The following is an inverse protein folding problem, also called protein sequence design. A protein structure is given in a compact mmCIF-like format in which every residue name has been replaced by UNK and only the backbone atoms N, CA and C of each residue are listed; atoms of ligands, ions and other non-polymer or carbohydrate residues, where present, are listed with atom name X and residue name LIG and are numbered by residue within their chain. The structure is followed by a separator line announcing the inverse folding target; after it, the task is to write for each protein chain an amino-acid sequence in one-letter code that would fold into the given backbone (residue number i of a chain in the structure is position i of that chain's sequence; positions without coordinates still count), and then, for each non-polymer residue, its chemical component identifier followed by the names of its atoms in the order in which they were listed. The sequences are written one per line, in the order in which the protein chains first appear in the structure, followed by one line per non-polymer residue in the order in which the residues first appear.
data_IF_697890531057
#
_entry.id   IF_697890531057
#
_cell.length_a   1.000
_cell.length_b   1.000
_cell.length_c   1.000
_cell.angle_alpha   90.00
_cell.angle_beta   90.00
_cell.angle_gamma   90.00
#
_symmetry.space_group_name_H-M   'P 1'
#
loop_
_entity.id
_entity.type
_entity.pdbx_description
1 polymer ?
#
# COMPACT_ATOMS: atom_id res chain seq x y z
N UNK A 1 0.90 -3.45 28.89
CA UNK A 1 0.21 -4.49 28.15
C UNK A 1 -1.99 -4.47 28.20
N UNK A 2 -2.62 -3.11 28.67
CA UNK A 2 -3.75 -3.37 27.88
C UNK A 2 -4.30 -2.33 27.24
N UNK A 3 -3.42 -1.41 26.42
CA UNK A 3 -3.38 -0.18 26.29
C UNK A 3 -3.33 -0.57 24.38
N UNK A 4 -2.82 -1.29 24.06
CA UNK A 4 -2.56 -2.19 22.31
C UNK A 4 -3.78 -2.56 22.28
N UNK A 5 -4.49 -3.39 23.21
CA UNK A 5 -6.06 -3.71 22.67
C UNK A 5 -7.25 -3.08 22.95
N UNK A 6 -6.95 -1.81 23.00
CA UNK A 6 -8.16 -0.74 22.96
C UNK A 6 -7.56 0.09 21.66
N UNK A 7 -7.09 0.23 20.84
CA UNK A 7 -5.98 1.37 19.74
C UNK A 7 -7.12 0.43 18.49
N UNK A 8 -7.19 -1.27 18.11
CA UNK A 8 -7.39 -1.95 17.24
C UNK A 8 -9.88 -1.60 17.06
N UNK A 9 -9.76 -1.31 18.44
CA UNK A 9 -11.52 -0.95 18.14
C UNK A 9 -12.10 -0.16 17.19
N UNK A 10 -11.57 0.82 16.54
CA UNK A 10 -12.14 1.92 15.66
C UNK A 10 -11.90 1.59 13.73
N UNK A 11 -10.75 0.92 13.94
CA UNK A 11 -10.44 0.37 12.44
C UNK A 11 -11.65 -0.49 11.64
N UNK A 12 -12.54 0.95 10.49
CA UNK A 12 -13.21 -0.54 10.03
C UNK A 12 -13.02 -0.50 8.64
N UNK A 13 -12.70 -2.11 8.59
CA UNK A 13 -12.05 -2.79 7.32
C UNK A 13 -13.74 -3.42 6.10
N UNK A 14 -12.96 -3.08 5.17
CA UNK A 14 -14.13 -3.44 4.31
C UNK A 14 -13.52 -4.05 2.40
N UNK A 15 -14.09 -5.72 2.34
CA UNK A 15 -13.46 -5.99 1.38
C UNK A 15 -14.28 -5.46 0.33
N UNK A 16 -13.62 -4.66 -0.99
CA UNK A 16 -14.42 -4.54 -2.14
C UNK A 16 -14.52 -5.85 -3.20
N UNK A 17 -15.28 -5.73 -3.76
CA UNK A 17 -16.00 -7.07 -4.97
C UNK A 17 -14.88 -6.76 -5.81
N UNK A 18 -13.72 -7.00 -6.31
CA UNK A 18 -12.75 -6.81 -7.19
C UNK A 18 -12.17 -8.20 -7.56
N UNK A 19 -11.86 -7.97 -9.09
CA UNK A 19 -10.75 -8.93 -9.40
C UNK A 19 -9.84 -8.09 -9.95
N UNK A 20 -8.91 -7.92 -9.80
CA UNK A 20 -7.56 -6.74 -9.91
C UNK A 20 -6.54 -7.11 -10.85
N UNK A 21 -5.94 -6.51 -11.56
CA UNK A 21 -4.75 -7.01 -11.90
C UNK A 21 -3.72 -5.83 -11.72
N UNK A 22 -2.35 -6.33 -12.11
CA UNK A 22 -0.94 -4.92 -11.89
C UNK A 22 -0.76 -5.65 -12.72
N UNK A 23 0.11 -4.29 -13.60
CA UNK A 23 0.67 -3.68 -14.60
C UNK A 23 1.93 -3.16 -14.15
N UNK A 24 3.06 -3.45 -14.15
CA UNK A 24 4.49 -3.15 -14.66
C UNK A 24 4.93 -2.77 -15.59
N UNK A 25 5.18 -1.59 -16.13
CA UNK A 25 5.85 -0.77 -16.96
C UNK A 25 6.88 -0.02 -17.01
N UNK A 26 8.16 -0.67 -17.56
CA UNK A 26 9.45 0.32 -17.29
C UNK A 26 9.01 1.35 -17.73
N UNK A 27 10.29 2.25 -17.34
CA UNK A 27 10.48 3.96 -17.66
C UNK A 27 9.91 3.82 -18.82
N UNK A 28 11.18 3.69 -19.76
CA UNK A 28 11.86 3.48 -21.03
C UNK A 28 10.42 3.41 -21.86
N UNK A 29 9.42 2.39 -21.35
CA UNK A 29 8.41 2.08 -22.30
C UNK A 29 6.87 2.78 -21.99
N UNK A 30 7.35 3.82 -20.85
CA UNK A 30 5.71 4.24 -19.75
C UNK A 30 5.04 5.30 -21.26
N UNK A 31 5.89 6.52 -22.41
CA UNK A 31 5.57 6.93 -23.21
C UNK A 31 4.35 6.30 -24.39
N UNK A 32 4.58 5.00 -24.28
CA UNK A 32 3.95 3.91 -25.23
C UNK A 32 2.23 3.46 -24.09
N UNK A 33 2.47 3.58 -23.54
CA UNK A 33 1.41 3.49 -22.56
C UNK A 33 0.57 4.82 -21.76
N UNK A 34 0.67 5.89 -21.92
CA UNK A 34 0.11 6.87 -21.88
C UNK A 34 -1.13 6.93 -22.40
N UNK A 35 -1.53 6.44 -23.70
CA UNK A 35 -2.55 6.34 -24.28
C UNK A 35 -3.93 5.38 -23.73
N UNK A 36 -3.27 4.17 -23.01
CA UNK A 36 -3.92 3.61 -22.56
C UNK A 36 -4.50 3.59 -20.57
N UNK A 37 -3.50 4.27 -20.14
CA UNK A 37 -3.31 5.33 -18.57
C UNK A 37 -4.61 6.19 -19.21
N UNK A 38 -4.63 7.07 -20.13
CA UNK A 38 -5.41 8.43 -19.73
C UNK A 38 -6.77 7.53 -20.70
N UNK A 39 -6.70 6.73 -21.16
CA UNK A 39 -8.00 6.23 -21.43
C UNK A 39 -9.02 4.96 -20.36
N UNK A 40 -8.09 4.65 -19.26
CA UNK A 40 -8.17 4.04 -18.09
C UNK A 40 -8.59 5.22 -16.90
N UNK A 41 -8.45 6.27 -17.28
CA UNK A 41 -8.51 7.49 -16.21
C UNK A 41 -9.95 8.28 -16.87
N UNK A 42 -10.58 7.86 -18.00
CA UNK A 42 -11.33 8.92 -18.24
C UNK A 42 -12.87 7.76 -18.65
N UNK A 43 -12.69 7.00 -18.07
CA UNK A 43 -13.88 6.02 -17.19
C UNK A 43 -14.98 6.62 -16.33
N UNK A 44 -14.28 7.67 -15.47
CA UNK A 44 -15.37 8.55 -14.95
C UNK A 44 -16.36 9.35 -15.57
N UNK A 45 -16.03 9.53 -17.03
CA UNK A 45 -16.79 10.17 -17.42
C UNK A 45 -18.04 9.56 -18.27
N UNK A 46 -18.37 8.25 -17.57
CA UNK A 46 -19.43 7.26 -18.43
C UNK A 46 -20.85 8.07 -17.58
N UNK A 47 -21.68 8.20 -18.15
CA UNK A 47 -23.18 8.40 -17.43
C UNK A 47 -23.89 7.44 -17.08
N UNK A 48 -23.14 6.17 -16.59
CA UNK A 48 -23.91 5.19 -15.85
C UNK A 48 -24.79 5.48 -14.57
N UNK A 49 -26.03 5.34 -14.63
CA UNK A 49 -27.01 5.13 -13.27
C UNK A 49 -26.45 3.86 -12.67
N UNK A 50 -26.62 4.74 -11.19
CA UNK A 50 -26.36 3.80 -10.32
C UNK A 50 -27.31 3.60 -9.37
N UNK A 51 -28.60 2.54 -9.07
CA UNK A 51 -29.84 2.19 -8.50
C UNK A 51 -30.88 3.78 -8.57
N UNK A 52 -30.60 3.70 -10.44
CA UNK A 52 -32.17 5.15 -10.78
C UNK A 52 -31.48 6.36 -10.51
N UNK A 53 -29.89 7.05 -10.19
CA UNK A 53 -29.56 8.05 -9.90
C UNK A 53 -28.56 8.11 -10.72
N UNK A 54 -28.12 9.17 -11.22
CA UNK A 54 -26.99 9.45 -12.19
C UNK A 54 -25.37 9.51 -10.72
N UNK A 55 -24.79 8.28 -11.47
CA UNK A 55 -23.31 8.62 -10.48
C UNK A 55 -22.93 9.73 -10.50
N UNK A 56 -22.05 10.11 -9.13
CA UNK A 56 -21.23 10.93 -8.91
C UNK A 56 -20.18 11.75 -9.81
N UNK A 57 -20.37 12.66 -10.74
CA UNK A 57 -18.97 12.47 -11.76
C UNK A 57 -17.53 12.65 -10.92
N UNK A 58 -17.82 13.33 -9.68
CA UNK A 58 -15.94 12.85 -9.12
C UNK A 58 -15.49 11.25 -8.37
N UNK A 59 -16.42 9.91 -8.76
CA UNK A 59 -16.79 8.84 -8.04
C UNK A 59 -16.07 8.34 -9.56
N UNK A 60 -15.15 7.42 -8.91
CA UNK A 60 -14.99 6.65 -10.36
C UNK A 60 -15.94 5.27 -10.41
N UNK A 61 -16.36 4.69 -11.68
CA UNK A 61 -17.01 3.53 -11.86
C UNK A 61 -16.58 2.01 -11.49
N UNK A 62 -15.50 1.59 -11.10
CA UNK A 62 -14.83 0.66 -10.57
C UNK A 62 -14.14 0.82 -9.01
N UNK A 63 -14.36 -0.26 -8.16
CA UNK A 63 -14.12 0.19 -6.68
C UNK A 63 -12.74 0.18 -6.37
N UNK A 64 -11.77 0.27 -7.36
CA UNK A 64 -10.60 0.57 -7.21
C UNK A 64 -9.73 0.74 -8.32
N UNK A 65 -9.02 1.55 -8.75
CA UNK A 65 -7.88 1.53 -9.65
C UNK A 65 -6.59 2.67 -9.14
N UNK A 66 -5.34 2.33 -9.28
CA UNK A 66 -4.69 2.68 -8.52
C UNK A 66 -3.21 2.64 -10.30
N UNK A 67 -3.09 4.22 -10.26
CA UNK A 67 -1.97 4.29 -11.08
C UNK A 67 -0.59 5.24 -10.32
N UNK A 68 0.32 4.47 -10.50
CA UNK A 68 1.32 4.53 -10.08
C UNK A 68 2.62 5.11 -10.63
N UNK A 69 3.41 6.30 -10.78
CA UNK A 69 4.64 6.16 -11.91
C UNK A 69 5.62 7.01 -10.63
N UNK A 70 6.35 6.06 -10.77
CA UNK A 70 8.29 6.20 -9.77
C UNK A 70 9.17 6.35 -10.69
N UNK A 71 10.13 6.84 -9.82
CA UNK A 71 12.08 6.80 -10.28
C UNK A 71 12.19 6.09 -11.35
N UNK A 72 11.51 4.51 -10.74
CA UNK A 72 11.73 2.94 -11.49
C UNK A 72 11.17 2.37 -12.07
N UNK A 73 9.38 2.62 -12.17
CA UNK A 73 9.01 1.96 -12.88
C UNK A 73 7.22 2.79 -12.76
N UNK A 74 6.37 2.60 -13.80
CA UNK A 74 4.82 3.10 -13.96
C UNK A 74 4.40 1.24 -13.36
N UNK A 75 3.11 1.31 -12.69
CA UNK A 75 2.59 0.30 -11.79
C UNK A 75 1.55 0.54 -12.02
N UNK A 76 0.34 -0.03 -12.71
CA UNK A 76 -0.98 0.25 -12.98
C UNK A 76 -1.80 -0.64 -12.10
N UNK A 77 -2.91 -0.92 -11.31
CA UNK A 77 -3.68 -1.60 -11.06
C UNK A 77 -5.56 -1.21 -11.74
N UNK A 78 -5.69 -1.75 -11.82
CA UNK A 78 -7.18 -1.77 -12.60
C UNK A 78 -7.76 -3.37 -12.54
N UNK A 79 -9.07 -3.46 -12.92
CA UNK A 79 -10.12 -4.85 -13.18
C UNK A 79 -9.46 -5.15 -14.38
N UNK A 80 -9.06 -6.62 -14.05
CA UNK A 80 -8.72 -7.75 -15.19
C UNK A 80 -9.24 -7.27 -16.76
N UNK A 81 -10.49 -7.28 -17.08
CA UNK A 81 -11.05 -6.93 -18.40
C UNK A 81 -10.45 -5.38 -18.70
N UNK A 82 -10.25 -4.71 -17.83
CA UNK A 82 -9.57 -3.37 -18.58
C UNK A 82 -8.04 -3.46 -18.58
N UNK A 83 -7.85 -4.38 -18.54
CA UNK A 83 -6.57 -5.09 -18.63
C UNK A 83 -6.24 -5.45 -20.12
N UNK A 84 -6.69 -6.14 -19.90
CA UNK A 84 -7.07 -7.35 -21.32
C UNK A 84 -7.41 -6.09 -22.36
N UNK A 85 -8.16 -5.06 -21.96
CA UNK A 85 -8.84 -4.45 -23.29
C UNK A 85 -8.06 -3.30 -23.24
N UNK A 86 -7.45 -2.45 -22.24
CA UNK A 86 -6.36 -1.76 -22.34
C UNK A 86 -5.05 -1.91 -22.75
N UNK A 87 -4.53 -2.59 -22.35
CA UNK A 87 -3.00 -2.58 -22.25
C UNK A 87 -2.99 -4.24 -23.24
N UNK A 88 -3.44 -5.35 -22.94
CA UNK A 88 -3.13 -6.44 -23.94
C UNK A 88 -2.49 -6.01 -25.21
N UNK A 89 -3.52 -5.39 -25.77
CA UNK A 89 -3.48 -5.22 -27.58
C UNK A 89 -2.22 -4.44 -27.74
N UNK A 90 -1.95 -3.39 -26.93
CA UNK A 90 -0.52 -2.85 -26.93
C UNK A 90 0.65 -3.78 -26.50
N UNK A 91 0.77 -4.40 -25.49
CA UNK A 91 1.70 -5.16 -25.46
C UNK A 91 2.18 -6.23 -26.52
N UNK A 92 1.08 -6.98 -27.57
CA UNK A 92 1.25 -7.74 -28.17
C UNK A 92 1.77 -7.02 -29.60
N UNK A 93 1.89 -5.39 -29.63
CA UNK A 93 1.94 -5.02 -30.90
C UNK A 93 3.62 -4.72 -30.40
N UNK A 94 4.32 -4.73 -29.31
CA UNK A 94 5.66 -4.53 -28.94
C UNK A 94 6.73 -5.29 -29.69
N UNK A 95 7.85 -5.20 -29.99
CA UNK A 95 8.86 -5.85 -29.90
C UNK A 95 8.88 -6.63 -29.04
N UNK A 96 9.51 -7.83 -29.55
CA UNK A 96 9.51 -9.25 -28.16
C UNK A 96 10.28 -8.79 -26.49
N UNK A 97 11.27 -7.57 -27.08
CA UNK A 97 12.21 -7.41 -25.85
C UNK A 97 11.34 -6.11 -25.11
N UNK A 98 10.48 -5.64 -25.78
CA UNK A 98 9.75 -4.78 -25.15
C UNK A 98 8.47 -5.47 -24.45
N UNK A 99 7.56 -6.60 -25.03
CA UNK A 99 6.92 -7.49 -24.56
C UNK A 99 7.29 -8.00 -23.24
N UNK A 100 8.41 -9.08 -23.61
CA UNK A 100 8.60 -9.35 -22.26
C UNK A 100 9.24 -9.10 -20.98
N UNK A 101 8.92 -7.54 -21.12
CA UNK A 101 9.49 -6.16 -20.03
C UNK A 101 8.32 -5.81 -19.34
N UNK A 102 7.51 -6.10 -19.59
CA UNK A 102 5.87 -5.34 -19.48
C UNK A 102 5.24 -6.86 -18.67
N UNK A 103 4.85 -6.61 -17.36
CA UNK A 103 4.83 -7.85 -16.86
C UNK A 103 2.93 -7.20 -16.04
N UNK A 104 2.03 -8.50 -16.94
CA UNK A 104 1.02 -8.43 -16.08
C UNK A 104 1.24 -9.71 -14.80
N UNK A 105 0.24 -9.19 -13.91
CA UNK A 105 0.47 -10.03 -12.77
C UNK A 105 0.04 -11.35 -12.99
N UNK A 106 0.23 -12.84 -12.41
CA UNK A 106 -0.82 -13.72 -12.88
C UNK A 106 -1.62 -14.17 -12.03
N UNK A 107 -1.63 -14.03 -11.09
CA UNK A 107 -3.01 -13.93 -9.59
C UNK A 107 -3.85 -12.48 -9.67
N UNK A 108 -5.20 -12.79 -9.96
CA UNK A 108 -6.16 -11.63 -9.74
C UNK A 108 -5.76 -11.03 -8.11
N UNK A 109 -6.13 -9.96 -7.77
CA UNK A 109 -6.41 -9.09 -6.86
C UNK A 109 -7.75 -8.63 -6.34
N UNK A 110 -7.64 -8.81 -4.78
CA UNK A 110 -8.57 -8.82 -4.16
C UNK A 110 -8.45 -6.99 -3.44
N UNK A 111 -9.13 -6.20 -3.05
CA UNK A 111 -8.99 -5.04 -2.44
C UNK A 111 -9.83 -5.04 -0.78
N UNK A 112 -8.76 -4.94 0.13
CA UNK A 112 -9.27 -4.16 1.08
C UNK A 112 -9.06 -2.90 1.72
N UNK A 113 -10.21 -2.04 1.66
CA UNK A 113 -10.35 -0.89 2.10
C UNK A 113 -10.17 -0.56 3.79
N UNK A 114 -8.97 -0.19 4.05
CA UNK A 114 -9.34 0.80 6.01
C UNK A 114 -9.52 1.95 5.93
N UNK A 115 -10.47 2.39 6.51
CA UNK A 115 -11.01 3.19 7.22
C UNK A 115 -10.55 3.65 8.86
N UNK A 116 -10.85 4.48 9.63
CA UNK A 116 -10.72 4.62 11.06
C UNK A 116 -10.21 6.08 11.39
N UNK A 117 -11.11 6.45 12.10
CA UNK A 117 -10.54 7.43 12.98
C UNK A 117 -10.14 7.35 14.14
N UNK A 118 -8.88 7.44 14.96
CA UNK A 118 -8.12 7.55 16.10
C UNK A 118 -6.61 6.47 16.19
N UNK A 119 -6.31 5.82 14.81
CA UNK A 119 -4.68 5.33 14.97
C UNK A 119 -4.09 6.28 14.32
N UNK A 120 -2.82 6.22 14.81
CA UNK A 120 -1.49 6.54 14.30
C UNK A 120 -1.09 5.31 12.84
N UNK A 121 -1.00 6.22 11.77
CA UNK A 121 -0.75 5.59 10.41
C UNK A 121 0.01 3.76 10.28
N UNK A 122 1.66 4.32 11.21
CA UNK A 122 2.35 3.62 11.07
C UNK A 122 1.76 2.44 12.04
N UNK A 123 0.90 2.57 13.32
CA UNK A 123 0.53 1.69 14.11
C UNK A 123 -0.69 0.59 13.25
N UNK A 124 -1.00 1.34 12.28
CA UNK A 124 -2.24 0.77 11.01
C UNK A 124 -1.77 0.12 10.46
N UNK A 125 -0.21 0.22 10.06
CA UNK A 125 0.19 -0.66 8.56
C UNK A 125 0.23 -2.40 9.49
N UNK A 126 1.38 -1.78 10.62
CA UNK A 126 1.88 -3.03 11.12
C UNK A 126 0.56 -4.07 11.87
N UNK A 127 -0.59 -3.14 12.46
CA UNK A 127 -1.26 -4.20 13.13
C UNK A 127 -2.38 -5.04 11.94
N UNK A 128 -2.02 -4.22 10.69
CA UNK A 128 -3.10 -5.08 9.50
C UNK A 128 -2.07 -5.62 8.92
N UNK A 129 -0.63 -5.50 8.86
CA UNK A 129 0.44 -6.05 7.64
C UNK A 129 0.63 -7.44 8.02
N UNK A 130 0.81 -7.77 9.66
CA UNK A 130 1.46 -8.39 10.58
C UNK A 130 1.13 -9.89 10.25
N UNK A 131 -0.75 -9.84 10.62
CA UNK A 131 -1.46 -11.07 10.74
C UNK A 131 -0.65 -11.84 9.12
N UNK A 132 -1.06 -10.93 7.78
CA UNK A 132 -0.73 -11.48 6.89
C UNK A 132 0.25 -11.94 6.49
N UNK A 133 1.15 -11.09 7.25
CA UNK A 133 2.75 -11.70 6.83
C UNK A 133 3.21 -13.06 7.49
N UNK A 134 2.47 -13.23 8.97
CA UNK A 134 2.38 -14.48 9.73
C UNK A 134 1.76 -15.28 8.88
N UNK A 135 0.61 -15.40 7.56
CA UNK A 135 -0.26 -16.04 7.01
C UNK A 135 0.79 -16.72 6.23
N UNK A 136 1.97 -15.83 5.83
CA UNK A 136 2.77 -16.03 4.70
C UNK A 136 2.12 -15.44 2.89
N UNK A 137 1.37 -14.55 3.30
CA UNK A 137 0.08 -13.61 2.16
C UNK A 137 1.61 -12.66 2.39
N UNK A 138 1.40 -12.33 0.43
CA UNK A 138 1.98 -11.37 -0.02
C UNK A 138 1.15 -10.55 -0.03
N UNK A 139 1.46 -8.97 0.21
CA UNK A 139 0.83 -8.14 0.00
C UNK A 139 0.72 -6.92 -0.75
N UNK A 140 0.19 -5.75 -1.44
CA UNK A 140 0.71 -4.57 -1.83
C UNK A 140 -0.35 -3.60 -1.00
N UNK A 141 0.47 -2.12 -0.03
CA UNK A 141 0.06 -1.72 0.62
C UNK A 141 -0.12 -0.09 -0.22
N UNK A 142 -1.12 0.51 -0.24
CA UNK A 142 -1.14 1.98 -0.73
C UNK A 142 -2.01 2.78 0.17
N UNK A 143 -1.39 3.51 0.63
CA UNK A 143 -1.59 4.76 1.46
C UNK A 143 -2.47 5.81 0.50
N UNK A 144 -3.74 6.44 0.54
CA UNK A 144 -4.32 7.51 -0.15
C UNK A 144 -4.66 8.82 0.75
N UNK A 145 -5.25 9.35 0.02
CA UNK A 145 -5.51 10.89 1.12
C UNK A 145 -6.49 10.71 2.08
N UNK A 146 -7.14 9.57 1.66
CA UNK A 146 -8.86 8.97 2.48
C UNK A 146 -8.79 7.77 3.23
N UNK A 147 -7.95 6.71 2.67
CA UNK A 147 -7.83 5.38 3.19
C UNK A 147 -6.90 4.94 2.99
N UNK A 148 -6.27 3.61 3.55
CA UNK A 148 -5.38 2.86 3.11
C UNK A 148 -5.89 1.59 2.78
N UNK A 149 -5.33 0.76 1.65
CA UNK A 149 -5.83 -0.24 0.66
C UNK A 149 -4.67 -1.42 0.94
N UNK A 150 -5.42 -2.54 1.21
CA UNK A 150 -4.35 -3.68 1.36
C UNK A 150 -4.84 -4.68 -0.08
N UNK A 151 -3.68 -4.75 -1.14
CA UNK A 151 -4.28 -5.65 -2.28
C UNK A 151 -3.93 -7.32 -1.98
N UNK A 152 -4.54 -8.09 -1.90
CA UNK A 152 -4.34 -9.72 -1.09
C UNK A 152 -4.79 -10.27 -2.68
N UNK A 153 -4.13 -11.26 -3.16
CA UNK A 153 -4.22 -12.20 -4.10
C UNK A 153 -5.56 -13.14 -3.86
N UNK A 154 -6.49 -13.11 -4.92
CA UNK A 154 -8.09 -13.47 -4.51
C UNK A 154 -8.28 -14.28 -4.13
N UNK A 155 -7.09 -15.60 -4.20
CA UNK A 155 -7.22 -17.45 -4.08
C UNK A 155 -7.27 -17.02 -2.18
N UNK A 156 -6.13 -16.05 -1.60
CA UNK A 156 -5.74 -16.34 -0.04
C UNK A 156 -6.82 -15.59 0.59
N UNK A 157 -8.25 -14.59 -0.06
CA UNK A 157 -8.83 -14.33 0.56
C UNK A 157 -9.69 -14.80 1.85
N UNK A 158 -10.18 -15.97 1.97
CA UNK A 158 -10.22 -16.90 3.14
C UNK A 158 -9.62 -17.14 4.18
N UNK A 159 -7.67 -17.29 4.13
CA UNK A 159 -7.19 -16.83 4.84
C UNK A 159 -6.86 -16.12 4.98
N UNK A 160 -7.13 -14.61 4.63
CA UNK A 160 -7.10 -13.36 4.79
C UNK A 160 -7.86 -13.10 5.88
N UNK A 161 -9.27 -13.77 5.34
CA UNK A 161 -10.41 -13.58 6.62
C UNK A 161 -9.91 -14.43 7.77
N UNK A 162 -9.46 -15.52 8.29
CA UNK A 162 -9.28 -15.90 9.18
C UNK A 162 -8.56 -15.27 10.34
N UNK A 163 -7.44 -15.21 9.09
CA UNK A 163 -6.14 -14.63 10.26
C UNK A 163 -6.62 -13.31 10.73
N UNK A 164 -7.74 -12.40 9.77
CA UNK A 164 -7.67 -11.13 10.67
C UNK A 164 -8.91 -11.25 12.10
N UNK A 165 -9.86 -12.73 11.62
CA UNK A 165 -10.65 -12.78 12.61
C UNK A 165 -9.99 -13.53 13.85
N UNK A 166 -8.58 -14.05 13.89
CA UNK A 166 -7.51 -14.48 15.01
C UNK A 166 -7.06 -13.64 15.70
N UNK A 167 -7.14 -12.14 15.56
CA UNK A 167 -6.75 -10.51 15.74
C UNK A 167 -7.79 -9.82 16.41
N UNK A 168 -8.89 -10.45 16.25
CA UNK A 168 -10.37 -9.74 17.08
C UNK A 168 -11.12 -8.81 16.17
N UNK A 169 -10.74 -9.28 14.63
CA UNK A 169 -11.34 -8.29 13.63
C UNK A 169 -12.72 -9.32 13.70
N UNK A 170 -13.84 -8.71 13.09
CA UNK A 170 -15.18 -9.37 12.73
C UNK A 170 -15.69 -9.27 11.68
N UNK A 171 -16.43 -9.65 11.06
CA UNK A 171 -17.12 -9.62 10.04
C UNK A 171 -18.73 -9.74 10.02
N UNK A 172 -19.10 -8.64 9.99
CA UNK A 172 -20.51 -8.54 9.77
C UNK A 172 -20.84 -8.79 7.88
N UNK A 173 -22.06 -9.27 7.72
CA UNK A 173 -22.52 -9.81 6.53
C UNK A 173 -23.53 -8.38 6.19
N UNK A 174 -23.26 -7.91 4.77
CA UNK A 174 -24.00 -6.67 4.80
C UNK A 174 -25.74 -7.48 4.23
N UNK A 175 -26.56 -7.15 5.10
CA UNK A 175 -27.75 -8.47 4.93
C UNK A 175 -28.61 -7.83 3.51
N UNK A 176 -27.54 -7.24 2.54
CA UNK A 176 -28.09 -6.74 1.02
C UNK A 176 -27.08 -7.26 -0.48
N UNK A 177 -26.57 -8.18 0.28
CA UNK A 177 -25.70 -9.17 -0.74
C UNK A 177 -24.28 -8.34 -0.89
N UNK A 178 -23.52 -9.20 -1.38
CA UNK A 178 -22.30 -8.91 -2.21
C UNK A 178 -21.20 -7.74 -1.58
N UNK A 179 -21.31 -7.35 -0.58
CA UNK A 179 -20.37 -6.96 0.49
C UNK A 179 -19.84 -7.02 1.76
N UNK A 180 -18.65 -7.59 2.00
CA UNK A 180 -18.41 -7.32 3.54
C UNK A 180 -17.79 -6.22 4.47
N UNK A 181 -18.75 -5.89 5.25
CA UNK A 181 -18.25 -5.09 6.19
C UNK A 181 -17.66 -5.60 7.25
N UNK A 182 -16.30 -4.92 8.13
CA UNK A 182 -15.57 -5.77 9.36
C UNK A 182 -15.77 -4.44 9.81
N UNK A 183 -16.35 -4.87 10.99
CA UNK A 183 -15.86 -3.69 12.29
C UNK A 183 -14.91 -4.30 13.38
N UNK A 184 -14.44 -4.12 14.41
CA UNK A 184 -14.19 -4.75 15.47
C UNK A 184 -14.54 -5.29 16.60
N UNK A 185 -15.23 -5.65 17.19
CA UNK A 185 -16.13 -6.32 18.24
C UNK A 185 -15.88 -5.52 19.38
N UNK A 186 -14.75 -5.17 19.65
CA UNK A 186 -14.11 -4.67 20.82
C UNK A 186 -14.73 -3.45 21.52
N UNK A 187 -15.31 -3.07 20.37
CA UNK A 187 -16.88 -1.32 20.95
C UNK A 187 -17.41 -1.82 22.18
N UNK A 188 -17.87 -0.64 23.10
CA UNK A 188 -18.42 -0.97 24.30
C UNK A 188 -19.84 -0.58 23.83
N UNK A 189 -20.34 -1.01 22.60
CA UNK A 189 -21.77 0.01 22.05
C UNK A 189 -22.91 -1.26 21.99
N UNK A 190 -22.46 -2.38 21.78
CA UNK A 190 -23.27 -3.74 21.82
C UNK A 190 -23.30 -4.84 22.57
N UNK A 191 -23.91 -4.78 23.31
CA UNK A 191 -23.95 -5.38 24.40
C UNK A 191 -25.26 -6.56 24.25
N UNK A 192 -25.38 -7.61 23.18
CA UNK A 192 -26.05 -8.74 23.13
C UNK A 192 -25.86 -9.76 22.80
N UNK A 193 -25.50 -10.68 23.86
CA UNK A 193 -25.86 -12.80 24.26
C UNK A 193 -25.91 -13.24 23.52
N UNK A 194 -24.51 -14.17 23.57
CA UNK A 194 -24.33 -15.29 22.98
C UNK A 194 -23.61 -16.21 23.45
N UNK A 195 -24.04 -17.21 23.97
CA UNK A 195 -23.73 -18.05 25.16
C UNK A 195 -22.51 -18.58 24.29
N UNK A 196 -21.65 -19.70 25.31
CA UNK A 196 -20.47 -20.23 25.18
C UNK A 196 -21.16 -21.79 24.55
N UNK A 197 -20.71 -22.13 23.79
CA UNK A 197 -20.21 -24.02 23.76
C UNK A 197 -18.70 -23.90 23.42
N UNK A 198 -17.88 -24.95 24.44
CA UNK A 198 -16.38 -25.17 23.78
C UNK A 198 -16.68 -26.88 23.10
N UNK A 199 -15.74 -26.95 21.96
CA UNK A 199 -15.45 -28.22 21.60
C UNK A 199 -13.70 -28.65 20.99
N UNK A 200 -13.60 -29.61 21.56
CA UNK A 200 -11.91 -29.96 21.50
C UNK A 200 -11.04 -30.00 20.53
N UNK A 201 -10.29 -30.33 20.45
CA UNK A 201 -9.22 -30.50 19.74
C UNK A 201 -8.91 -32.05 19.06
N UNK A 202 -8.62 -32.07 17.46
CA UNK A 202 -7.37 -32.58 17.70
C UNK A 202 -7.18 -32.87 16.02
N UNK A 203 -5.64 -32.23 16.04
CA UNK A 203 -4.87 -33.25 14.91
C UNK A 203 -5.02 -32.82 13.32
N UNK A 204 -4.98 -32.31 12.10
CA UNK A 204 -3.57 -32.61 11.39
C UNK A 204 -2.43 -31.77 10.40
N UNK A 205 -1.55 -32.08 10.48
CA UNK A 205 -0.38 -31.48 10.08
C UNK A 205 -0.25 -31.51 8.68
N UNK A 206 0.63 -31.04 7.66
CA UNK A 206 2.03 -31.30 7.32
C UNK A 206 2.69 -30.11 7.12
N UNK A 207 4.02 -30.86 6.50
CA UNK A 207 5.14 -30.22 7.31
C UNK A 207 5.99 -29.15 6.42
N UNK A 208 6.96 -28.38 7.04
CA UNK A 208 7.66 -27.27 5.96
C UNK A 208 7.94 -26.13 6.79
N UNK A 209 8.69 -26.15 8.19
CA UNK A 209 9.22 -25.12 9.08
C UNK A 209 8.79 -24.00 9.45
N UNK A 210 8.59 -24.05 10.88
CA UNK A 210 7.40 -22.69 11.61
C UNK A 210 7.75 -21.48 11.03
N UNK A 211 6.48 -21.24 10.93
CA UNK A 211 6.47 -19.43 10.19
C UNK A 211 6.98 -18.80 11.54
N UNK A 212 7.81 -17.65 11.42
CA UNK A 212 8.34 -16.68 12.48
C UNK A 212 7.13 -16.26 13.31
N UNK A 213 6.77 -16.58 15.08
CA UNK A 213 5.95 -16.13 15.66
C UNK A 213 5.92 -15.32 16.25
N UNK A 214 6.64 -13.70 15.66
CA UNK A 214 6.81 -12.18 16.52
C UNK A 214 7.64 -11.48 15.13
N UNK A 215 6.59 -10.29 15.51
CA UNK A 215 7.07 -8.93 14.08
C UNK A 215 8.91 -9.08 14.49
N UNK A 216 9.39 -9.14 15.45
CA UNK A 216 10.76 -9.14 15.40
C UNK A 216 11.41 -9.61 15.24
N UNK A 217 10.94 -11.48 14.33
CA UNK A 217 11.74 -11.85 13.89
C UNK A 217 11.06 -11.84 12.48
N UNK A 218 9.98 -10.88 11.95
CA UNK A 218 9.75 -10.78 10.38
C UNK A 218 10.79 -9.35 9.99
N UNK A 219 11.10 -8.56 11.04
CA UNK A 219 12.18 -7.71 10.77
C UNK A 219 13.36 -7.93 10.48
N UNK A 220 13.96 -8.97 10.87
CA UNK A 220 15.49 -9.95 10.64
C UNK A 220 14.87 -10.38 9.58
N UNK A 221 13.92 -10.97 9.31
CA UNK A 221 14.09 -11.84 8.11
C UNK A 221 13.82 -10.93 6.79
N UNK A 222 13.26 -9.51 6.91
CA UNK A 222 13.02 -8.87 6.25
C UNK A 222 14.32 -8.24 5.61
N UNK A 223 15.22 -7.45 6.82
CA UNK A 223 16.07 -7.01 6.18
C UNK A 223 17.30 -8.17 6.21
N UNK A 224 17.43 -9.27 6.28
CA UNK A 224 18.10 -9.91 5.54
C UNK A 224 18.02 -10.83 4.12
N UNK A 225 16.95 -10.57 4.00
CA UNK A 225 16.46 -10.81 2.54
C UNK A 225 16.49 -9.77 1.45
N UNK A 226 16.49 -8.65 1.98
CA UNK A 226 17.06 -7.19 1.56
C UNK A 226 18.13 -6.79 1.44
N UNK A 227 19.45 -7.15 2.39
CA UNK A 227 20.26 -7.15 2.17
C UNK A 227 20.81 -8.43 1.16
N UNK A 228 20.61 -9.86 1.15
CA UNK A 228 21.02 -10.69 0.54
C UNK A 228 20.91 -9.67 -1.26
N UNK A 229 19.77 -9.83 -1.26
CA UNK A 229 19.50 -9.39 -2.72
C UNK A 229 19.89 -7.95 -2.98
N UNK A 230 20.76 -7.07 -2.25
CA UNK A 230 21.55 -5.81 -2.38
C UNK A 230 19.97 -4.67 -2.80
N UNK A 231 19.36 -4.83 -1.93
CA UNK A 231 18.10 -3.88 -1.99
C UNK A 231 18.57 -2.61 -0.93
N UNK A 232 18.74 -1.76 -1.04
CA UNK A 232 19.20 -0.48 -0.06
C UNK A 232 17.68 0.32 -0.59
N UNK A 233 17.38 0.81 1.19
CA UNK A 233 16.97 2.12 0.77
C UNK A 233 17.62 2.85 0.30
N UNK A 234 16.56 4.08 -0.23
CA UNK A 234 17.23 5.51 -0.93
C UNK A 234 16.29 6.35 -1.02
N UNK A 235 16.92 7.47 -0.76
CA UNK A 235 15.60 9.15 -0.50
C UNK A 235 16.72 9.71 -1.75
N UNK A 236 15.43 10.78 -2.45
CA UNK A 236 15.88 11.18 -3.26
C UNK A 236 15.52 12.78 -2.82
N UNK A 237 16.51 13.65 -2.14
CA UNK A 237 15.95 14.72 -1.24
C UNK A 237 15.56 15.63 -2.56
N UNK A 238 15.98 15.92 -3.67
CA UNK A 238 15.05 16.60 -4.45
C UNK A 238 13.74 16.23 -4.87
N UNK A 239 12.98 15.45 -4.36
CA UNK A 239 11.75 14.79 -5.25
C UNK A 239 10.96 15.22 -3.74
N UNK A 240 10.25 16.17 -3.85
CA UNK A 240 9.58 16.50 -2.61
C UNK A 240 8.26 16.14 -2.80
N UNK A 241 7.33 15.59 -2.01
CA UNK A 241 6.18 14.89 -2.32
C UNK A 241 4.90 16.00 -1.48
N UNK A 242 3.39 15.61 -2.39
CA UNK A 242 2.49 16.45 -1.68
C UNK A 242 1.37 15.81 -2.04
N UNK A 243 0.67 14.95 -0.75
CA UNK A 243 -0.70 14.47 -0.86
C UNK A 243 -2.02 15.21 -0.84
N UNK A 244 -2.51 15.28 -2.37
CA UNK A 244 -4.02 15.79 -2.35
C UNK A 244 -5.21 14.79 -2.72
N UNK A 245 -6.34 15.49 -2.39
CA UNK A 245 -7.39 14.62 -2.96
C UNK A 245 -8.32 16.05 -4.09
N UNK A 246 -9.06 15.55 -4.96
CA UNK A 246 -9.87 16.07 -5.61
C UNK A 246 -10.78 16.68 -4.90
N UNK A 247 -11.10 18.05 -5.78
CA UNK A 247 -12.17 19.18 -4.90
C UNK A 247 -13.34 18.16 -4.76
N UNK A 248 -14.28 18.32 -3.97
CA UNK A 248 -15.72 17.14 -4.18
C UNK A 248 -17.03 18.02 -4.39
N UNK A 249 -16.68 18.65 -6.29
CA UNK A 249 -17.72 19.14 -6.82
C UNK A 249 -18.41 18.48 -7.70
N UNK A 250 -20.28 18.32 -7.80
CA UNK A 250 -21.01 18.15 -9.19
C UNK A 250 -20.60 19.03 -10.38
N UNK A 251 -19.79 19.68 -10.34
CA UNK A 251 -19.83 20.87 -11.56
C UNK A 251 -18.34 20.12 -12.67
N UNK A 252 -19.08 19.52 -13.61
CA UNK A 252 -18.17 19.30 -14.60
C UNK A 252 -16.97 20.00 -15.05
N UNK A 253 -17.18 22.01 -14.86
CA UNK A 253 -15.64 21.92 -14.92
C UNK A 253 -14.96 22.03 -13.94
N UNK A 254 -15.15 21.87 -12.74
CA UNK A 254 -14.24 21.22 -12.07
C UNK A 254 -13.52 19.96 -11.93
N UNK A 255 -14.11 19.23 -12.15
CA UNK A 255 -13.37 17.90 -12.51
C UNK A 255 -13.10 17.89 -13.95
N UNK A 256 -13.22 18.35 -14.88
CA UNK A 256 -12.46 18.33 -16.16
C UNK A 256 -11.16 19.09 -16.33
N UNK A 257 -11.17 20.19 -15.22
CA UNK A 257 -10.20 20.98 -14.62
C UNK A 257 -9.05 19.85 -14.47
N UNK A 258 -9.61 19.62 -12.78
CA UNK A 258 -9.01 18.62 -12.30
C UNK A 258 -8.26 17.26 -13.33
N UNK A 259 -9.00 16.49 -13.77
CA UNK A 259 -8.76 15.92 -14.59
C UNK A 259 -7.55 16.28 -16.05
N UNK A 260 -8.07 17.15 -16.16
CA UNK A 260 -6.79 18.32 -17.39
C UNK A 260 -5.63 18.08 -16.49
N UNK A 261 -5.66 18.28 -15.24
CA UNK A 261 -4.23 18.93 -14.41
C UNK A 261 -3.55 17.62 -14.24
N UNK A 262 -4.58 16.25 -13.95
CA UNK A 262 -3.83 14.87 -14.15
C UNK A 262 -3.48 14.44 -15.16
N UNK A 263 -4.14 14.75 -16.47
CA UNK A 263 -3.17 14.61 -18.05
C UNK A 263 -2.32 15.58 -18.18
N UNK A 264 -1.81 16.31 -17.76
CA UNK A 264 -1.00 17.18 -18.05
C UNK A 264 0.24 16.71 -16.95
N UNK A 265 0.48 16.16 -16.15
CA UNK A 265 0.78 15.88 -14.98
C UNK A 265 1.54 14.33 -15.72
N UNK A 266 0.83 13.15 -15.72
CA UNK A 266 1.29 12.11 -16.68
C UNK A 266 1.87 12.20 -18.01
N UNK A 267 1.64 13.38 -18.96
CA UNK A 267 2.43 13.91 -20.08
C UNK A 267 3.87 13.88 -20.00
N UNK A 268 3.96 14.33 -18.73
CA UNK A 268 5.25 15.17 -18.39
C UNK A 268 6.59 14.04 -17.82
N UNK A 269 6.09 12.67 -18.04
CA UNK A 269 7.23 11.78 -17.84
C UNK A 269 7.18 11.97 -15.92
N UNK A 270 6.32 12.14 -14.87
CA UNK A 270 6.45 12.52 -13.27
C UNK A 270 7.79 11.70 -13.27
N UNK A 271 8.22 12.28 -12.37
CA UNK A 271 9.32 11.25 -11.07
C UNK A 271 8.74 10.61 -9.89
N UNK A 272 7.46 11.03 -9.39
CA UNK A 272 6.90 10.34 -8.63
C UNK A 272 5.21 11.07 -8.70
N UNK A 273 3.65 10.30 -9.16
CA UNK A 273 2.55 10.62 -9.23
C UNK A 273 2.16 9.31 -8.73
N UNK A 274 1.02 8.98 -7.89
CA UNK A 274 0.56 7.74 -7.40
C UNK A 274 -1.01 8.14 -7.11
N UNK A 275 -2.23 7.59 -8.44
CA UNK A 275 -3.28 7.93 -8.29
C UNK A 275 -4.16 7.08 -7.87
N UNK A 276 -4.91 7.41 -6.94
CA UNK A 276 -6.01 6.50 -6.35
C UNK A 276 -7.59 6.75 -6.74
N UNK A 277 -7.93 6.12 -7.55
CA UNK A 277 -9.44 6.19 -7.95
C UNK A 277 -10.27 4.99 -7.16
N UNK A 278 -11.47 5.58 -6.76
CA UNK A 278 -12.87 4.41 -5.58
C UNK A 278 -13.99 5.34 -6.10
N UNK A 279 -14.78 3.95 -5.61
CA UNK A 279 -16.59 4.43 -5.75
C UNK A 279 -17.02 5.62 -5.00
N UNK A 280 -16.38 5.77 -4.04
CA UNK A 280 -16.85 6.52 -2.34
C UNK A 280 -15.90 7.58 -2.37
N UNK A 281 -14.98 7.78 -2.69
CA UNK A 281 -14.04 9.15 -2.76
C UNK A 281 -13.61 10.06 -4.49
N UNK A 282 -13.39 11.62 -3.80
CA UNK A 282 -12.74 11.89 -5.29
C UNK A 282 -11.46 11.02 -5.36
N UNK A 283 -10.88 11.48 -6.74
CA UNK A 283 -9.08 11.05 -7.17
C UNK A 283 -8.39 11.37 -5.82
N UNK A 284 -7.71 10.94 -5.57
CA UNK A 284 -6.68 10.76 -4.32
C UNK A 284 -5.25 11.06 -5.46
N UNK A 285 -4.68 11.87 -4.56
CA UNK A 285 -2.85 11.84 -5.74
C UNK A 285 -1.95 12.47 -5.02
N UNK A 286 -0.64 11.61 -4.69
CA UNK A 286 0.61 12.02 -4.33
C UNK A 286 1.29 12.39 -5.62
N UNK A 287 2.00 13.33 -5.32
CA UNK A 287 3.13 13.85 -6.00
C UNK A 287 3.99 14.72 -6.39
N UNK A 288 4.98 14.49 -6.92
CA UNK A 288 6.23 15.86 -6.93
C UNK A 288 5.71 16.62 -6.86
N UNK A 289 5.87 17.80 -6.35
CA UNK A 289 5.31 19.12 -5.52
C UNK A 289 5.65 20.08 -6.74
N UNK A 290 6.27 19.62 -7.85
CA UNK A 290 6.69 20.53 -8.58
C UNK A 290 5.33 20.70 -9.42
N UNK A 291 4.97 19.74 -10.14
CA UNK A 291 3.20 19.13 -10.26
C UNK A 291 1.93 19.60 -10.08
N UNK A 292 2.33 20.54 -8.79
CA UNK A 292 1.07 20.89 -8.52
C UNK A 292 0.45 22.10 -9.20
N UNK A 293 1.58 22.73 -9.71
CA UNK A 293 1.39 23.87 -10.99
C UNK A 293 0.50 23.54 -12.23
N UNK A 294 0.40 21.96 -12.15
CA UNK A 294 -0.78 21.66 -13.44
C UNK A 294 -2.28 21.78 -13.11
N UNK A 295 -2.51 21.93 -11.77
CA UNK A 295 -3.59 22.36 -11.27
C UNK A 295 -4.42 23.59 -11.03
N UNK A 296 -5.08 23.86 -10.80
CA UNK A 296 -6.24 25.27 -10.62
C UNK A 296 -5.62 25.98 -9.32
N UNK A 297 -5.30 26.78 -9.74
CA UNK A 297 -4.54 27.89 -7.85
C UNK A 297 -5.61 28.05 -7.49
N UNK A 298 -7.25 28.21 -7.72
CA UNK A 298 -8.41 28.56 -7.11
C UNK A 298 -8.75 27.89 -6.75
N UNK A 299 -9.30 27.58 -5.45
CA UNK A 299 -9.67 26.62 -4.17
C UNK A 299 -11.11 26.06 -4.97
N UNK A 300 -10.89 25.33 -6.16
CA UNK A 300 -11.43 24.34 -6.31
C UNK A 300 -11.25 23.08 -7.40
N UNK A 301 -10.09 23.04 -7.27
CA UNK A 301 -8.75 22.39 -7.74
C UNK A 301 -8.77 20.90 -6.90
N UNK A 302 -7.42 21.47 -6.48
CA UNK A 302 -7.14 20.00 -5.43
C UNK A 302 -7.13 20.51 -4.12
N UNK A 303 -7.13 19.81 -3.00
CA UNK A 303 -7.45 19.96 -1.60
C UNK A 303 -5.85 19.36 -1.26
N UNK A 304 -4.84 20.37 -0.69
CA UNK A 304 -3.73 19.37 0.47
C UNK A 304 -4.39 18.91 1.22
N UNK A 305 -3.63 17.48 1.51
CA UNK A 305 -3.47 16.65 2.90
C UNK A 305 -2.89 17.99 4.26
N UNK A 306 -2.27 18.78 4.31
CA UNK A 306 -1.71 19.61 4.58
C UNK A 306 -0.58 20.39 3.92
N UNK A 307 0.03 21.45 5.03
CA UNK A 307 1.15 22.09 4.42
C UNK A 307 2.66 21.33 4.45
N UNK A 308 2.60 20.21 4.84
CA UNK A 308 4.03 19.61 5.04
C UNK A 308 4.77 18.71 4.03
N UNK A 309 5.76 18.20 3.96
CA UNK A 309 6.63 18.16 2.63
C UNK A 309 6.90 16.67 3.23
N UNK A 310 6.63 15.52 2.15
CA UNK A 310 7.17 14.38 2.16
C UNK A 310 8.16 14.11 1.65
N UNK A 311 8.95 12.94 1.85
CA UNK A 311 10.04 11.99 1.22
C UNK A 311 10.07 10.88 1.02
N UNK A 312 10.01 10.18 -0.27
CA UNK A 312 9.74 8.91 -0.71
C UNK A 312 11.32 8.14 -0.21
N UNK A 313 11.07 7.43 0.96
CA UNK A 313 12.72 6.18 1.11
C UNK A 313 11.99 4.97 -0.04
N UNK A 314 12.87 4.81 -0.98
CA UNK A 314 12.61 3.60 -2.07
C UNK A 314 13.24 2.54 -1.96
N UNK A 315 12.71 1.37 -2.13
CA UNK A 315 13.38 0.08 -1.88
C UNK A 315 12.95 -0.17 -3.72
N UNK A 316 14.00 -1.16 -4.47
CA UNK A 316 13.85 -1.21 -5.56
C UNK A 316 13.86 -3.17 -5.42
N UNK A 317 12.39 -3.30 -5.54
CA UNK A 317 12.38 -4.63 -5.14
C UNK A 317 12.18 -5.42 -6.19
N UNK A 318 13.25 -5.32 -8.01
CA UNK A 318 12.95 -5.71 -9.17
C UNK A 318 13.36 -7.31 -8.73
N UNK A 319 14.71 -7.43 -7.97
CA UNK A 319 15.59 -8.50 -7.75
C UNK A 319 14.52 -9.46 -6.76
N UNK A 320 13.37 -9.10 -6.18
CA UNK A 320 12.82 -9.88 -5.60
C UNK A 320 11.64 -10.49 -6.22
N UNK A 321 11.53 -11.85 -5.93
CA UNK A 321 9.57 -12.66 -6.45
C UNK A 321 8.50 -12.02 -5.79
N UNK A 322 7.60 -11.51 -6.53
CA UNK A 322 6.16 -11.41 -6.47
C UNK A 322 6.19 -11.71 -5.68
N UNK A 323 5.88 -13.59 -5.36
CA UNK A 323 5.15 -13.71 -3.73
C UNK A 323 6.17 -13.51 -2.43
N UNK A 324 7.01 -12.54 -2.32
CA UNK A 324 7.75 -12.06 -1.26
C UNK A 324 6.88 -11.43 -0.38
N UNK A 325 7.13 -11.90 1.18
CA UNK A 325 6.02 -11.92 1.92
C UNK A 325 6.59 -10.78 3.16
N UNK A 326 5.83 -9.93 3.98
CA UNK A 326 6.66 -9.62 5.48
C UNK A 326 7.52 -8.42 4.93
N UNK A 327 7.61 -7.72 3.73
CA UNK A 327 8.81 -7.09 3.54
C UNK A 327 8.10 -5.30 4.56
N UNK A 328 6.90 -5.04 4.20
CA UNK A 328 5.96 -3.63 4.45
C UNK A 328 5.97 -4.28 6.05
N UNK A 329 5.21 -5.45 6.85
CA UNK A 329 5.50 -5.66 7.64
C UNK A 329 7.06 -5.10 8.82
N UNK A 330 8.41 -5.86 8.19
CA UNK A 330 9.52 -5.61 8.69
C UNK A 330 9.60 -4.01 8.81
N UNK A 331 9.81 -3.32 7.39
CA UNK A 331 9.78 -2.38 7.49
C UNK A 331 9.18 -1.06 8.40
N UNK A 332 7.79 -1.32 8.21
CA UNK A 332 6.93 -0.79 9.36
C UNK A 332 7.30 -0.84 10.75
N UNK A 333 7.76 -2.38 11.57
CA UNK A 333 7.68 -2.41 12.48
C UNK A 333 9.25 -1.93 12.92
N UNK A 334 10.51 -1.93 12.29
CA UNK A 334 11.51 -1.19 12.15
C UNK A 334 11.36 0.59 12.66
N UNK A 335 10.72 0.83 11.93
CA UNK A 335 10.44 2.24 11.93
C UNK A 335 9.83 2.70 13.00
N UNK A 336 8.52 2.04 13.47
CA UNK A 336 8.16 2.44 14.57
C UNK A 336 9.17 1.91 15.84
N UNK A 337 9.54 0.61 15.71
CA UNK A 337 10.42 0.58 17.20
C UNK A 337 11.75 1.70 17.55
N UNK A 338 12.24 2.72 16.55
CA UNK A 338 13.09 3.53 16.82
C UNK A 338 12.72 4.86 16.33
N UNK A 339 11.60 4.96 15.69
CA UNK A 339 10.77 6.48 16.07
C UNK A 339 9.13 6.71 16.67
N UNK A 340 8.74 5.66 16.71
CA UNK A 340 7.66 5.41 17.70
C UNK A 340 7.57 5.53 19.12
N UNK A 341 8.72 5.66 20.07
CA UNK A 341 8.70 5.49 21.02
C UNK A 341 9.28 7.24 22.13
N UNK A 342 8.12 7.80 22.41
CA UNK A 342 8.02 9.16 22.74
C UNK A 342 9.05 9.31 24.06
N UNK A 343 10.31 9.10 23.88
CA UNK A 343 11.43 9.72 25.27
C UNK A 343 12.79 10.15 24.80
N UNK A 344 12.36 10.79 23.53
CA UNK A 344 13.49 11.91 23.40
C UNK A 344 12.88 13.54 22.76
N UNK A 345 12.45 14.49 23.54
CA UNK A 345 13.03 15.97 23.61
C UNK A 345 12.11 16.15 22.06
N UNK A 346 10.61 16.42 22.17
CA UNK A 346 10.28 17.05 21.11
C UNK A 346 8.47 17.48 21.59
N UNK A 347 8.03 18.01 21.43
CA UNK A 347 6.26 18.29 21.87
C UNK A 347 5.39 16.98 21.00
N UNK A 348 5.37 15.46 21.53
CA UNK A 348 4.24 14.77 21.10
C UNK A 348 3.61 14.47 20.20
N UNK A 349 4.32 14.59 19.15
CA UNK A 349 4.07 14.06 17.55
C UNK A 349 4.31 12.38 16.96
N UNK A 350 3.09 11.79 17.36
CA UNK A 350 3.55 10.46 16.95
C UNK A 350 3.87 9.98 15.09
N UNK A 351 5.31 9.01 15.44
CA UNK A 351 5.80 9.04 14.14
C UNK A 351 4.40 8.50 13.05
N UNK A 352 4.41 9.03 11.69
CA UNK A 352 3.38 8.98 10.61
C UNK A 352 4.22 8.85 9.37
N UNK A 353 3.86 7.63 9.13
CA UNK A 353 4.56 7.22 7.75
C UNK A 353 3.12 6.46 6.61
N UNK A 354 3.67 7.06 5.47
CA UNK A 354 2.32 6.48 4.83
C UNK A 354 3.04 5.42 3.97
N UNK A 355 2.23 4.31 3.20
CA UNK A 355 3.23 3.48 2.16
C UNK A 355 2.64 3.57 0.83
N UNK A 356 3.69 3.19 0.09
CA UNK A 356 2.85 3.14 -1.61
C UNK A 356 3.90 1.44 -2.10
N UNK A 357 3.06 0.66 -2.40
CA UNK A 357 3.15 -0.65 -2.96
C UNK A 357 2.95 -0.71 -4.56
N UNK A 358 4.40 -0.19 -5.35
CA UNK A 358 3.93 -0.90 -6.87
C UNK A 358 4.40 -1.95 -6.93
N UNK A 359 4.33 -2.70 -8.44
CA UNK A 359 4.53 -3.32 -9.01
C UNK A 359 6.17 -4.47 -8.68
N UNK A 360 6.64 -3.23 -8.56
CA UNK A 360 8.74 -3.67 -8.26
C UNK A 360 9.22 -2.70 -7.22
N UNK A 361 8.21 -1.91 -7.04
CA UNK A 361 8.99 -0.78 -6.01
C UNK A 361 8.27 -0.89 -4.40
N UNK A 362 8.64 -0.91 -3.34
CA UNK A 362 8.19 -0.34 -1.73
C UNK A 362 8.55 1.21 -1.42
N UNK A 363 7.47 2.17 -1.43
CA UNK A 363 8.03 3.21 -1.28
C UNK A 363 7.30 3.76 0.13
N UNK A 364 8.30 3.94 1.59
CA UNK A 364 7.42 4.69 2.63
C UNK A 364 7.83 6.33 2.58
N UNK A 365 6.42 6.99 2.89
CA UNK A 365 6.34 8.08 2.57
C UNK A 365 6.75 8.81 3.91
N UNK A 366 7.68 9.51 4.53
CA UNK A 366 7.25 10.26 5.94
C UNK A 366 7.93 11.42 5.68
N UNK A 367 7.54 12.64 6.81
CA UNK A 367 7.75 14.10 6.76
C UNK A 367 8.97 14.41 6.54
N UNK A 368 9.34 15.63 5.95
CA UNK A 368 11.17 15.71 5.98
C UNK A 368 11.74 16.31 7.03
N UNK A 369 11.28 16.06 8.26
CA UNK A 369 11.86 16.24 9.65
C UNK A 369 12.25 14.69 10.15
N UNK A 370 11.56 14.02 9.40
CA UNK A 370 11.57 12.25 9.98
C UNK A 370 12.65 11.58 8.86
N UNK A 371 12.64 12.23 7.73
CA UNK A 371 13.18 11.39 6.54
C UNK A 371 14.60 10.97 6.56
N UNK A 372 15.62 11.43 7.60
CA UNK A 372 17.47 11.03 8.07
C UNK A 372 16.86 10.07 9.32
N UNK A 373 16.08 10.65 9.72
CA UNK A 373 16.10 9.21 10.99
C UNK A 373 15.79 8.27 10.67
N UNK A 374 14.69 7.79 10.14
CA UNK A 374 14.14 7.02 9.02
C UNK A 374 14.93 6.05 8.14
N UNK A 375 15.53 6.89 7.52
CA UNK A 375 16.75 6.20 6.61
C UNK A 375 17.89 5.79 7.80
N UNK A 376 17.97 6.04 8.47
CA UNK A 376 19.18 5.55 9.68
C UNK A 376 18.81 4.65 9.71
N UNK A 377 17.55 4.06 10.66
CA UNK A 377 17.17 3.43 11.10
C UNK A 377 17.05 2.26 10.37
N UNK A 378 16.55 2.29 8.96
CA UNK A 378 16.62 1.26 7.75
C UNK A 378 18.41 0.50 7.61
N UNK A 379 18.75 1.29 7.89
CA UNK A 379 20.24 1.19 7.36
C UNK A 379 21.30 0.75 8.78
N UNK A 380 21.13 0.93 9.70
CA UNK A 380 21.67 0.53 10.96
C UNK A 380 21.80 -1.30 11.13
N UNK A 381 21.04 -2.09 10.62
CA UNK A 381 20.70 -3.28 10.36
C UNK A 381 21.83 -3.73 9.21
N UNK A 382 23.02 -2.87 8.56
CA UNK A 382 23.95 -2.98 7.56
C UNK A 382 24.99 -3.36 8.54
N UNK A 383 25.46 -2.26 9.62
CA UNK A 383 26.38 -2.56 10.53
C UNK A 383 26.12 -4.08 11.34
N UNK A 384 25.31 -4.11 12.05
CA UNK A 384 25.10 -5.17 13.18
C UNK A 384 25.31 -6.50 12.38
N UNK A 385 24.72 -6.66 10.98
CA UNK A 385 25.58 -7.94 10.52
C UNK A 385 26.34 -8.32 9.99
N UNK A 386 27.60 -7.16 10.03
CA UNK A 386 28.73 -7.08 9.44
C UNK A 386 29.94 -7.37 10.87
N UNK A 387 29.61 -6.72 12.35
CA UNK A 387 29.98 -6.97 13.12
C UNK A 387 29.78 -8.21 14.00
N UNK A 388 28.82 -9.28 13.23
CA UNK A 388 28.10 -10.46 13.42
C UNK A 388 29.48 -11.30 12.99
N UNK A 389 29.21 -11.07 11.67
CA UNK A 389 30.16 -11.90 10.98
C UNK A 389 32.02 -11.62 11.38
N UNK A 390 31.78 -11.03 11.40
CA UNK A 390 33.30 -10.59 12.52
C UNK A 390 34.28 -11.06 13.61
N UNK A 391 32.64 -11.42 14.12
CA UNK A 391 33.02 -11.88 15.29
C UNK A 391 32.84 -13.28 14.98
N UNK A 392 32.56 -13.85 14.03
CA UNK A 392 32.73 -15.67 14.04
C UNK A 392 33.82 -15.96 13.58
N UNK A 393 34.50 -15.11 12.89
CA UNK A 393 36.00 -15.09 12.18
C UNK A 393 36.76 -15.10 12.77
N UNK A 394 36.63 -14.44 14.53
CA UNK A 394 37.53 -14.39 15.43
C UNK A 394 37.93 -15.11 16.24
N UNK A 395 37.59 -16.45 16.50
CA UNK A 395 36.98 -17.48 17.58
C UNK A 395 38.20 -18.40 17.25
N UNK A 396 38.75 -18.82 15.93
CA UNK A 396 39.43 -20.20 15.64
C UNK A 396 41.38 -19.24 15.67
N UNK A 397 41.58 -18.74 16.90
CA UNK A 397 42.84 -18.60 17.13
C UNK A 397 43.70 -18.67 18.05
N UNK A 398 43.04 -19.75 19.08
CA UNK A 398 43.40 -20.08 20.25
C UNK A 398 43.22 -21.05 20.65
N UNK A 399 43.44 -22.40 20.25
CA UNK A 399 45.05 -23.50 21.01
C UNK A 399 45.20 -24.59 20.16
N UNK A 400 46.62 -24.22 20.02
CA UNK A 400 47.60 -25.39 19.40
C UNK A 400 48.86 -25.55 19.92
N UNK A 401 49.07 -26.30 21.10
CA UNK A 401 50.72 -27.19 21.45
C UNK A 401 52.33 -26.53 20.86
#
# INVERSE_FOLDING_TARGET
MMDHSMVLLNAQVQFLETKLAIVHIPLHLYPHFIQPILRLLTLSDSTDEVDGLPRRKWAYPNAFTNISVTTIECSVVCPRPLVDELFRPLIERLDAKAKQAVIISNDDFVVIQVGGEGMEAGQRVLDLTAPLALAGISIFFITSYYSDFVLVPYNSKSTVISALEERGFAFEPISNGHGANMTNISSPLHSHNRNSSSSSSLDSQPPGTPPPATVAEWQTKTFSTLHRNDILPLVDETLELRTCAGYRSDSNDVHDAIMLGVFRCLLTNPRFMSITLTQTDTVSITLDQQLLSNFPESGEGILLQNDQTYFAIVFDLRKLPEESTGIICGVAGRLLERLGDDGGAGEGAAFNMSYLSTARTGNVIVQEDEVHDALEALLEEEALSVDSLHRMDGIDGMNGH
#
